data_IF_111210276300
#
_entry.id   IF_111210276300
#
_cell.length_a   1.000
_cell.length_b   1.000
_cell.length_c   1.000
_cell.angle_alpha   90.00
_cell.angle_beta   90.00
_cell.angle_gamma   90.00
#
_symmetry.space_group_name_H-M   'P 1'
#
loop_
_entity.id
_entity.type
_entity.pdbx_description
1 polymer ?
#
# COMPACT_ATOMS: atom_id res chain seq x y z
N UNK A 1 -0.24 2.27 9.02
CA UNK A 1 0.70 2.51 8.09
C UNK A 1 1.45 1.08 9.37
N UNK A 2 1.94 1.52 9.98
CA UNK A 2 2.97 0.67 10.60
C UNK A 2 2.69 -1.02 11.19
N UNK A 3 1.60 -0.72 11.52
CA UNK A 3 0.37 -2.23 11.64
C UNK A 3 0.43 -3.21 10.53
N UNK A 4 0.07 -2.67 9.57
CA UNK A 4 0.26 -3.38 8.11
C UNK A 4 1.40 -3.73 7.74
N UNK A 5 2.59 -2.81 8.01
CA UNK A 5 3.85 -3.52 7.41
C UNK A 5 4.75 -4.37 8.60
N UNK A 6 4.21 -4.02 9.33
CA UNK A 6 4.50 -4.97 10.90
C UNK A 6 3.98 -6.76 10.42
N UNK A 7 2.61 -6.68 9.74
CA UNK A 7 1.79 -7.55 9.68
C UNK A 7 2.57 -8.29 8.31
N UNK A 8 2.88 -7.98 7.28
CA UNK A 8 3.35 -7.98 6.17
C UNK A 8 5.34 -8.77 5.80
N UNK A 9 5.42 -7.92 7.00
CA UNK A 9 7.22 -8.24 6.89
C UNK A 9 7.22 -9.11 7.93
N UNK A 10 6.33 -9.90 9.07
CA UNK A 10 6.06 -10.94 9.56
C UNK A 10 5.25 -11.96 8.94
N UNK A 11 4.70 -11.79 7.53
CA UNK A 11 3.98 -12.60 7.07
C UNK A 11 5.42 -13.20 5.76
N UNK A 12 6.00 -12.37 5.62
CA UNK A 12 7.03 -12.47 4.33
C UNK A 12 8.04 -14.13 5.24
N UNK A 13 8.57 -13.18 6.68
CA UNK A 13 9.54 -13.82 7.66
C UNK A 13 8.87 -15.46 7.86
N UNK A 14 8.24 -15.41 8.02
CA UNK A 14 7.37 -16.91 8.13
C UNK A 14 7.09 -17.83 6.60
N UNK A 15 6.45 -17.55 5.83
CA UNK A 15 6.71 -17.43 4.63
C UNK A 15 8.19 -18.28 4.03
N UNK A 16 8.87 -17.50 3.99
CA UNK A 16 10.89 -17.79 4.30
C UNK A 16 11.27 -19.28 4.78
N UNK A 17 10.71 -19.45 6.04
CA UNK A 17 10.76 -20.80 6.73
C UNK A 17 9.70 -21.70 6.77
N UNK A 18 9.40 -21.94 5.87
CA UNK A 18 8.18 -22.91 5.15
C UNK A 18 8.83 -24.04 4.47
N UNK A 19 8.55 -25.21 5.13
CA UNK A 19 9.30 -26.22 4.38
C UNK A 19 8.54 -26.35 2.84
N UNK A 20 9.49 -26.94 1.75
CA UNK A 20 9.16 -27.06 0.46
C UNK A 20 7.42 -27.54 0.42
N UNK A 21 7.54 -28.34 1.49
CA UNK A 21 6.04 -29.26 0.65
C UNK A 21 4.30 -28.20 1.23
N UNK A 22 4.93 -27.31 2.11
CA UNK A 22 3.87 -26.55 2.74
C UNK A 22 3.94 -25.05 1.69
N UNK A 23 4.90 -24.86 1.17
CA UNK A 23 5.58 -23.50 0.51
C UNK A 23 4.15 -22.82 -0.85
N UNK A 24 4.19 -23.80 -1.34
CA UNK A 24 2.70 -23.40 -2.54
C UNK A 24 1.35 -23.10 -1.31
N UNK A 25 0.86 -23.73 -0.51
CA UNK A 25 0.14 -22.75 0.20
C UNK A 25 0.16 -22.12 0.83
N UNK A 26 1.44 -21.85 1.56
CA UNK A 26 1.46 -20.49 1.90
C UNK A 26 2.08 -19.35 1.47
N UNK A 27 2.35 -19.75 0.61
CA UNK A 27 2.65 -18.73 -1.08
C UNK A 27 1.43 -18.10 -1.07
N UNK A 28 0.52 -18.90 -1.68
CA UNK A 28 -1.48 -18.59 -1.66
C UNK A 28 -1.81 -17.91 -0.54
N UNK A 29 -1.42 -18.04 0.38
CA UNK A 29 -1.78 -17.35 2.11
C UNK A 29 -1.12 -15.97 2.19
N UNK A 30 0.36 -16.09 1.57
CA UNK A 30 0.91 -14.65 1.76
C UNK A 30 0.16 -13.96 0.87
N UNK A 31 -0.28 -14.19 -0.51
CA UNK A 31 -0.65 -13.23 -1.63
C UNK A 31 -1.93 -12.76 -1.10
N UNK A 32 -3.15 -13.74 -1.02
CA UNK A 32 -4.03 -13.42 -0.45
C UNK A 32 -4.01 -12.16 1.31
N UNK A 33 -3.04 -12.02 1.95
CA UNK A 33 -2.47 -10.69 2.93
C UNK A 33 -2.41 -10.25 2.24
N UNK A 34 -1.31 -9.89 1.27
CA UNK A 34 -0.86 -8.81 0.15
C UNK A 34 -2.32 -8.01 0.05
N UNK A 35 -2.82 -8.75 -0.52
CA UNK A 35 -4.34 -8.38 -1.36
C UNK A 35 -4.88 -7.39 -0.57
N UNK A 36 -4.96 -7.83 0.68
CA UNK A 36 -6.21 -7.32 2.18
C UNK A 36 -5.27 -6.02 2.60
N UNK A 37 -3.98 -6.52 2.36
CA UNK A 37 -3.36 -4.61 3.21
C UNK A 37 -3.15 -3.90 2.12
N UNK A 38 -2.92 -4.06 0.83
CA UNK A 38 -3.04 -3.19 -0.41
C UNK A 38 -4.51 -2.72 -0.39
N UNK A 39 -5.72 -3.44 -0.35
CA UNK A 39 -7.30 -2.74 -0.49
C UNK A 39 -7.57 -1.84 0.75
N UNK A 40 -6.91 -2.32 1.70
CA UNK A 40 -7.02 -1.24 2.85
C UNK A 40 -6.36 -0.55 3.02
N UNK A 41 -5.20 -0.32 2.62
CA UNK A 41 -4.25 1.14 2.46
C UNK A 41 -4.69 2.22 1.06
N UNK A 42 -5.04 1.51 -0.12
CA UNK A 42 -5.77 2.42 -1.22
C UNK A 42 -7.23 2.59 -0.67
N UNK A 43 -8.10 2.25 0.08
CA UNK A 43 -9.18 2.82 1.07
C UNK A 43 -8.64 4.27 2.12
N UNK A 44 -7.18 3.81 2.69
CA UNK A 44 -6.93 5.31 3.18
C UNK A 44 -6.45 6.16 2.34
N UNK A 45 -5.64 6.01 1.22
CA UNK A 45 -5.22 6.83 0.33
C UNK A 45 -6.35 7.40 -0.61
N UNK A 46 -7.95 6.78 -0.69
CA UNK A 46 -8.89 7.70 -1.25
C UNK A 46 -9.52 8.11 -0.31
N UNK A 47 -9.86 7.81 1.51
CA UNK A 47 -10.20 8.65 1.83
C UNK A 47 -9.45 9.88 2.00
N UNK A 48 -8.06 10.10 2.30
CA UNK A 48 -7.06 10.91 2.57
C UNK A 48 -6.89 11.87 1.44
N UNK A 49 -7.13 11.64 0.22
CA UNK A 49 -7.05 12.38 -0.99
C UNK A 49 -5.47 12.57 -1.68
N UNK A 50 -5.05 11.58 -1.32
CA UNK A 50 -3.72 11.11 -1.52
C UNK A 50 -3.40 11.69 -2.98
N UNK A 51 -2.65 12.72 -3.42
CA UNK A 51 -2.31 13.41 -5.05
C UNK A 51 -1.53 12.23 -5.31
N UNK A 52 -0.83 10.83 -4.92
CA UNK A 52 -0.21 9.70 -5.07
C UNK A 52 -1.05 8.35 -5.62
N UNK A 53 -1.77 8.52 -5.05
CA UNK A 53 -3.28 7.34 -5.08
C UNK A 53 -2.94 6.21 -6.42
N UNK A 54 -3.48 7.59 -7.67
CA UNK A 54 -2.71 6.10 -8.99
C UNK A 54 -1.52 5.81 -8.85
N UNK A 55 -0.35 6.26 -8.78
CA UNK A 55 1.04 5.94 -8.43
C UNK A 55 0.77 4.16 -7.51
N UNK A 56 0.37 4.85 -6.37
CA UNK A 56 0.07 3.84 -5.56
C UNK A 56 -0.68 2.48 -6.17
N UNK A 57 -1.83 2.36 -6.85
CA UNK A 57 -2.26 1.71 -7.43
C UNK A 57 -1.65 0.90 -8.45
N UNK A 58 -0.92 1.65 -8.97
CA UNK A 58 -0.42 0.39 -10.02
C UNK A 58 0.47 0.25 -9.74
N UNK A 59 1.29 0.69 -8.86
CA UNK A 59 2.64 -0.52 -7.90
C UNK A 59 2.03 -1.74 -7.49
N UNK A 60 1.03 -1.14 -6.89
CA UNK A 60 0.50 -2.44 -5.96
C UNK A 60 -0.52 -3.86 -7.06
N UNK A 61 -1.00 -2.87 -8.23
CA UNK A 61 -1.55 -4.16 -8.81
C UNK A 61 -0.46 -4.99 -10.00
N UNK A 62 0.80 -3.97 -10.07
CA UNK A 62 1.98 -4.63 -10.85
C UNK A 62 2.73 -5.54 -9.74
N UNK A 63 3.34 -5.31 -8.30
CA UNK A 63 3.09 -6.44 -7.60
C UNK A 63 2.65 -7.61 -7.54
N UNK A 64 1.21 -6.88 -7.12
CA UNK A 64 0.17 -8.44 -7.51
C UNK A 64 0.27 -8.97 -8.74
N UNK A 65 0.87 -8.64 -9.85
CA UNK A 65 0.16 -9.23 -11.00
C UNK A 65 2.09 -10.45 -11.16
N UNK A 66 2.94 -10.01 -10.69
CA UNK A 66 3.98 -10.45 -10.39
C UNK A 66 3.82 -11.75 -9.46
N UNK A 67 3.40 -11.40 -8.08
CA UNK A 67 2.98 -13.04 -7.43
C UNK A 67 2.02 -13.46 -7.72
N UNK A 68 1.45 -13.67 -8.36
CA UNK A 68 0.54 -14.24 -9.55
C UNK A 68 0.79 -15.01 -9.91
N UNK A 69 1.63 -14.52 -10.97
CA UNK A 69 2.64 -15.48 -11.74
C UNK A 69 3.43 -16.28 -11.36
N UNK A 70 3.95 -15.83 -9.98
CA UNK A 70 5.22 -16.68 -9.51
C UNK A 70 3.98 -17.67 -8.94
N UNK A 71 3.19 -17.52 -8.31
CA UNK A 71 2.37 -18.11 -7.95
C UNK A 71 2.14 -19.65 -8.40
N UNK A 72 1.59 -19.08 -9.77
CA UNK A 72 1.22 -20.58 -10.91
C UNK A 72 2.95 -21.33 -11.51
N UNK A 73 3.80 -20.67 -10.91
CA UNK A 73 4.91 -21.37 -11.40
C UNK A 73 5.63 -22.34 -10.52
N UNK A 74 5.30 -21.92 -8.88
CA UNK A 74 5.21 -22.60 -7.99
C UNK A 74 4.38 -23.65 -7.79
N UNK A 75 3.16 -24.23 -8.48
CA UNK A 75 2.01 -24.33 -8.22
C UNK A 75 2.19 -25.65 -9.73
N UNK A 76 3.34 -24.99 -10.31
CA UNK A 76 3.76 -26.49 -11.43
C UNK A 76 5.13 -26.94 -11.02
N UNK A 77 5.57 -26.66 -9.87
CA UNK A 77 6.70 -27.16 -9.23
C UNK A 77 8.11 -26.52 -9.08
N UNK A 78 8.25 -24.76 -9.52
CA UNK A 78 9.22 -24.05 -9.74
C UNK A 78 9.48 -23.22 -8.19
N UNK A 79 9.42 -24.13 -6.55
CA UNK A 79 9.66 -24.09 -5.89
C UNK A 79 10.84 -23.43 -5.19
N UNK A 80 12.02 -23.58 -5.71
CA UNK A 80 13.50 -23.17 -5.91
C UNK A 80 13.44 -21.79 -6.02
N UNK A 81 12.44 -21.41 -8.09
CA UNK A 81 12.16 -19.97 -8.53
C UNK A 81 11.59 -19.09 -7.51
N UNK A 82 10.48 -20.19 -7.03
CA UNK A 82 9.47 -19.03 -5.49
C UNK A 82 10.34 -18.78 -4.72
N UNK A 83 11.23 -19.69 -3.77
CA UNK A 83 12.22 -19.46 -2.87
C UNK A 83 13.41 -18.15 -3.10
N UNK A 84 13.64 -17.81 -4.36
CA UNK A 84 14.63 -17.01 -4.65
C UNK A 84 14.14 -15.72 -4.28
N UNK A 85 12.48 -15.72 -5.13
CA UNK A 85 12.19 -14.48 -5.10
C UNK A 85 11.91 -14.11 -3.00
N UNK A 86 11.24 -15.04 -2.88
CA UNK A 86 10.81 -14.69 -1.49
C UNK A 86 11.72 -14.34 -0.54
N UNK A 87 12.83 -14.87 -0.76
CA UNK A 87 14.24 -14.85 0.18
C UNK A 87 14.77 -13.38 -0.35
N UNK A 88 15.08 -12.62 -1.41
CA UNK A 88 15.94 -12.10 -1.82
C UNK A 88 15.29 -10.70 -2.77
N UNK A 89 14.06 -10.66 -3.03
CA UNK A 89 13.55 -10.04 -4.46
C UNK A 89 12.26 -9.20 -3.44
N UNK A 90 11.39 -10.05 -2.72
CA UNK A 90 10.11 -9.68 -2.64
C UNK A 90 10.76 -8.55 -1.08
N UNK A 91 11.57 -8.85 0.06
CA UNK A 91 12.06 -8.39 1.20
C UNK A 91 12.52 -6.93 0.64
N UNK A 92 13.06 -6.49 -0.37
CA UNK A 92 13.96 -5.17 -1.38
C UNK A 92 13.17 -4.54 -2.04
N UNK A 93 11.99 -5.10 -2.19
CA UNK A 93 10.93 -4.16 -2.94
C UNK A 93 9.59 -3.75 -1.45
N UNK A 94 9.67 -4.66 -0.77
CA UNK A 94 8.90 -4.21 0.39
C UNK A 94 9.10 -3.36 1.08
N UNK A 95 10.42 -2.98 1.44
CA UNK A 95 11.34 -2.30 1.98
C UNK A 95 11.29 -1.09 1.02
N UNK A 96 11.49 -1.00 0.04
CA UNK A 96 11.30 0.27 -0.85
C UNK A 96 10.15 0.90 -1.50
N UNK A 97 8.97 0.24 -1.66
CA UNK A 97 8.01 0.19 -1.29
C UNK A 97 7.32 1.56 0.11
N UNK A 98 7.73 0.79 1.26
CA UNK A 98 7.52 1.35 2.70
C UNK A 98 8.14 2.81 2.74
N UNK A 99 9.43 2.96 1.69
CA UNK A 99 10.31 4.00 2.55
C UNK A 99 10.38 5.10 1.52
N UNK A 100 9.68 4.88 0.60
CA UNK A 100 9.32 5.73 -0.82
C UNK A 100 7.67 6.18 -1.13
N UNK A 101 7.23 5.45 -1.02
CA UNK A 101 5.94 5.57 -1.53
C UNK A 101 4.86 5.86 -0.14
N UNK A 102 4.73 5.10 1.33
CA UNK A 102 4.16 5.25 2.33
C UNK A 102 4.61 6.44 2.79
N UNK A 103 5.60 6.41 3.16
CA UNK A 103 6.74 7.71 3.96
C UNK A 103 6.26 9.05 3.33
N UNK A 104 5.69 9.03 2.08
CA UNK A 104 4.90 10.33 1.67
C UNK A 104 3.54 10.31 2.37
N UNK A 105 3.13 9.54 2.44
CA UNK A 105 1.74 9.71 3.35
C UNK A 105 1.64 10.17 4.29
N UNK A 106 2.90 9.81 5.28
CA UNK A 106 3.13 10.10 6.02
C UNK A 106 3.19 11.97 6.20
N UNK A 107 3.88 12.82 5.33
CA UNK A 107 4.14 13.80 5.60
C UNK A 107 2.89 14.66 4.57
N UNK A 108 1.71 14.00 4.27
CA UNK A 108 0.72 14.54 3.65
C UNK A 108 -0.07 15.14 4.83
N UNK A 109 -0.36 14.07 5.79
CA UNK A 109 -1.73 13.97 7.21
C UNK A 109 -0.72 14.84 7.80
N UNK A 110 0.67 15.34 8.37
CA UNK A 110 1.12 16.12 9.07
C UNK A 110 0.61 17.84 8.26
N UNK A 111 0.71 17.73 7.48
CA UNK A 111 -0.18 19.17 6.84
C UNK A 111 -1.94 19.25 6.54
N UNK A 112 -2.03 18.06 7.09
CA UNK A 112 -3.75 18.13 6.97
C UNK A 112 -4.53 18.54 8.61
N UNK A 113 -3.44 18.31 9.36
CA UNK A 113 -3.46 18.05 10.53
C UNK A 113 -3.41 19.62 11.28
N UNK A 114 -2.69 21.03 10.12
CA UNK A 114 -1.79 21.85 10.46
C UNK A 114 -3.03 23.00 9.78
N UNK A 115 -4.01 22.60 9.10
CA UNK A 115 -5.07 23.82 8.23
C UNK A 115 -6.09 23.18 8.67
N UNK A 116 -6.67 22.46 9.43
CA UNK A 116 -8.18 22.52 10.50
C UNK A 116 -8.40 23.90 11.06
N UNK A 117 -8.98 24.87 10.08
CA UNK A 117 -10.00 25.87 10.33
C UNK A 117 -10.70 26.65 9.19
N UNK A 118 -11.60 26.36 9.68
CA UNK A 118 -12.90 26.82 8.90
C UNK A 118 -13.10 28.03 8.47
N UNK A 119 -12.40 28.36 6.79
CA UNK A 119 -12.47 30.02 6.31
C UNK A 119 -14.19 29.73 6.05
N UNK A 120 -14.64 29.66 7.11
CA UNK A 120 -16.25 30.28 6.55
C UNK A 120 -15.94 32.00 6.48
N UNK A 121 -15.54 32.34 5.26
CA UNK A 121 -15.57 33.69 4.91
C UNK A 121 -17.26 34.47 4.00
N UNK A 122 -17.75 34.82 5.57
CA UNK A 122 -19.24 35.63 4.88
C UNK A 122 -19.05 35.98 3.35
N UNK A 123 -19.91 35.29 2.99
CA UNK A 123 -20.69 36.16 2.11
C UNK A 123 -22.02 36.84 2.27
N UNK A 124 -22.49 37.96 2.23
CA UNK A 124 -23.55 38.57 2.69
C UNK A 124 -23.04 39.63 3.48
N UNK A 125 -23.90 40.99 3.15
CA UNK A 125 -24.57 41.70 2.46
C UNK A 125 -24.97 43.37 2.52
N UNK A 126 -25.55 43.85 1.45
CA UNK A 126 -25.75 45.13 1.71
C UNK A 126 -24.71 46.46 1.27
N UNK A 127 -25.90 46.54 0.27
CA UNK A 127 -26.18 47.76 -0.42
C UNK A 127 -25.50 48.89 -0.84
N UNK A 128 -25.56 49.58 -2.08
CA UNK A 128 -26.66 50.96 -2.50
C UNK A 128 -26.18 51.94 -1.73
N UNK A 129 -26.69 52.90 -2.56
CA UNK A 129 -26.43 54.01 -2.28
C UNK A 129 -25.38 55.24 -1.60
N UNK A 130 -25.13 56.12 -2.72
CA UNK A 130 -25.71 57.29 -2.82
C UNK A 130 -25.23 58.49 -3.98
N UNK A 131 -25.78 58.60 -5.22
CA UNK A 131 -25.17 59.44 -6.24
C UNK A 131 -24.83 61.40 -5.51
N UNK A 132 -23.95 61.71 -5.56
CA UNK A 132 -23.67 63.26 -6.46
C UNK A 132 -21.85 63.30 -6.95
#
# INVERSE_FOLDING_TARGET
MDRLHCALSQALKELSAVEDLRFADAFRNFVAKMERSFRQEEAWLEETQCPSLLMHLEEHARALSALHHLHSRIMAGGISEGREVVQYVLPHWLAFHITTMDFAMTNSRDHADTYGGPNAFLTEESDSNVLH
#
